data_IF_444144854454
#
_entry.id   IF_444144854454
#
_cell.length_a   1.000
_cell.length_b   1.000
_cell.length_c   1.000
_cell.angle_alpha   90.00
_cell.angle_beta   90.00
_cell.angle_gamma   90.00
#
_symmetry.space_group_name_H-M   'P 1'
#
loop_
_entity.id
_entity.type
_entity.pdbx_description
1 polymer ?
#
# COMPACT_ATOMS: atom_id res chain seq x y z
N UNK A 1 11.39 -80.93 2.37
CA UNK A 1 12.25 -80.72 0.92
C UNK A 1 11.94 -79.11 0.78
N UNK A 2 12.38 -78.44 1.24
CA UNK A 2 11.95 -76.66 0.85
C UNK A 2 13.29 -75.85 0.18
N UNK A 3 13.25 -75.90 -0.56
CA UNK A 3 14.04 -74.93 -1.82
C UNK A 3 14.02 -73.43 -1.14
N UNK A 4 14.50 -72.89 -0.27
CA UNK A 4 14.96 -71.17 -0.13
C UNK A 4 15.49 -70.72 -1.25
N UNK A 5 14.71 -70.35 -2.04
CA UNK A 5 15.53 -69.49 -2.97
C UNK A 5 15.93 -68.25 -2.48
N UNK A 6 17.07 -67.81 -2.01
CA UNK A 6 17.41 -66.93 -2.28
C UNK A 6 17.54 -65.84 -3.31
N UNK A 7 16.71 -65.14 -3.74
CA UNK A 7 17.16 -63.59 -4.66
C UNK A 7 17.41 -63.14 -4.05
N UNK A 8 19.08 -63.10 -4.58
CA UNK A 8 20.02 -61.65 -4.28
C UNK A 8 19.44 -60.60 -5.53
N UNK A 9 18.69 -59.94 -4.74
CA UNK A 9 18.29 -58.20 -5.72
C UNK A 9 19.65 -57.78 -5.79
N UNK A 10 19.83 -58.11 -7.42
CA UNK A 10 21.52 -56.89 -7.66
C UNK A 10 21.07 -55.36 -7.49
N UNK A 11 21.83 -55.00 -7.03
CA UNK A 11 21.50 -53.57 -6.51
C UNK A 11 22.50 -53.01 -7.76
N UNK A 12 21.65 -52.50 -8.94
CA UNK A 12 22.15 -51.63 -10.45
C UNK A 12 22.91 -50.93 -9.62
N UNK A 13 24.16 -51.01 -9.40
CA UNK A 13 24.75 -49.64 -9.32
C UNK A 13 25.39 -48.71 -10.47
N UNK A 14 24.42 -48.75 -11.24
CA UNK A 14 24.58 -47.27 -12.02
C UNK A 14 25.07 -46.08 -11.49
N UNK A 15 25.94 -46.13 -10.89
CA UNK A 15 27.11 -44.51 -10.98
C UNK A 15 26.84 -43.45 -12.27
N UNK A 16 26.48 -42.36 -11.13
CA UNK A 16 26.34 -40.87 -12.17
C UNK A 16 27.95 -40.92 -12.76
N UNK A 17 27.82 -40.20 -14.17
CA UNK A 17 28.74 -40.30 -14.86
C UNK A 17 29.51 -38.65 -14.21
N UNK A 18 30.17 -38.29 -14.48
CA UNK A 18 31.13 -36.58 -14.25
C UNK A 18 30.32 -35.82 -15.19
N UNK A 19 29.73 -35.50 -15.68
CA UNK A 19 29.00 -35.39 -17.37
C UNK A 19 27.54 -35.45 -16.46
N UNK A 20 27.14 -36.42 -15.99
CA UNK A 20 25.68 -36.28 -16.05
C UNK A 20 25.72 -35.22 -14.88
N UNK A 21 26.82 -35.09 -13.70
CA UNK A 21 26.59 -34.40 -12.29
C UNK A 21 26.97 -33.31 -12.68
N UNK A 22 27.84 -32.70 -14.00
CA UNK A 22 28.01 -31.14 -13.71
C UNK A 22 26.81 -30.74 -14.30
N UNK A 23 25.62 -31.58 -15.38
CA UNK A 23 24.76 -30.64 -15.92
C UNK A 23 23.91 -30.96 -14.60
N UNK A 24 23.75 -32.04 -13.95
CA UNK A 24 22.65 -31.68 -13.03
C UNK A 24 23.24 -30.63 -11.46
N UNK A 25 24.15 -29.93 -11.78
CA UNK A 25 24.83 -28.95 -10.74
C UNK A 25 24.58 -27.30 -12.08
N UNK A 26 24.65 -27.82 -12.52
CA UNK A 26 24.24 -26.16 -13.35
C UNK A 26 23.17 -26.36 -13.74
N UNK A 27 21.48 -27.04 -13.82
CA UNK A 27 20.47 -27.20 -14.03
C UNK A 27 20.21 -26.81 -12.26
N UNK A 28 20.58 -26.75 -11.54
CA UNK A 28 20.32 -26.33 -9.95
C UNK A 28 21.03 -25.25 -9.77
N UNK A 29 22.04 -24.47 -10.37
CA UNK A 29 22.38 -23.31 -9.98
C UNK A 29 21.22 -22.84 -10.73
N UNK A 30 21.01 -22.93 -12.08
CA UNK A 30 20.24 -21.68 -12.94
C UNK A 30 18.84 -21.33 -11.87
N UNK A 31 17.92 -22.56 -11.75
CA UNK A 31 17.18 -23.05 -10.40
C UNK A 31 16.76 -22.11 -9.41
N UNK A 32 17.88 -22.51 -8.65
CA UNK A 32 18.45 -21.98 -7.07
C UNK A 32 18.40 -19.97 -7.23
N UNK A 33 19.12 -19.75 -8.66
CA UNK A 33 19.56 -17.96 -9.22
C UNK A 33 18.04 -17.91 -9.44
N UNK A 34 17.11 -18.53 -10.36
CA UNK A 34 16.07 -17.63 -10.96
C UNK A 34 14.91 -17.46 -9.65
N UNK A 35 14.64 -19.45 -8.92
CA UNK A 35 14.10 -18.48 -7.44
C UNK A 35 14.61 -17.67 -6.50
N UNK A 36 15.36 -17.54 -6.11
CA UNK A 36 16.38 -16.12 -6.01
C UNK A 36 15.38 -15.55 -6.07
N UNK A 37 15.73 -14.94 -7.50
CA UNK A 37 15.31 -13.56 -7.81
C UNK A 37 13.90 -13.50 -7.82
N UNK A 38 13.19 -14.55 -7.93
CA UNK A 38 12.10 -14.35 -7.89
C UNK A 38 10.90 -13.84 -6.79
N UNK A 39 11.64 -15.00 -5.76
CA UNK A 39 11.64 -14.14 -4.24
C UNK A 39 12.22 -12.96 -3.88
N UNK A 40 12.90 -12.24 -4.02
CA UNK A 40 13.48 -11.46 -3.60
C UNK A 40 12.54 -9.93 -4.30
N UNK A 41 12.04 -10.00 -5.92
CA UNK A 41 11.37 -9.23 -5.99
C UNK A 41 9.88 -9.56 -5.14
N UNK A 42 9.18 -10.44 -5.02
CA UNK A 42 7.92 -10.52 -4.75
C UNK A 42 8.15 -10.24 -2.90
N UNK A 43 8.68 -10.56 -2.29
CA UNK A 43 9.31 -10.13 -0.97
C UNK A 43 9.37 -8.46 -0.84
N UNK A 44 9.84 -7.77 -1.67
CA UNK A 44 9.52 -6.20 -1.62
C UNK A 44 8.62 -5.54 -2.21
N UNK A 45 7.81 -6.38 -2.99
CA UNK A 45 6.72 -5.72 -3.59
C UNK A 45 5.47 -6.55 -1.89
N UNK A 46 5.61 -7.51 -1.74
CA UNK A 46 4.63 -7.68 -0.58
C UNK A 46 5.18 -6.20 0.82
N UNK A 47 5.87 -5.87 0.95
CA UNK A 47 6.19 -4.34 2.16
C UNK A 47 5.87 -3.35 1.01
N UNK A 48 6.16 -2.70 0.09
CA UNK A 48 5.43 -1.74 -0.56
C UNK A 48 3.57 -1.74 -0.35
N UNK A 49 3.29 -2.80 -0.86
CA UNK A 49 2.22 -3.02 -0.93
C UNK A 49 1.20 -2.77 0.45
N UNK A 50 2.15 -3.47 2.02
CA UNK A 50 2.36 -3.48 3.15
C UNK A 50 1.83 -1.67 3.61
N UNK A 51 2.97 -1.38 3.35
CA UNK A 51 2.78 0.31 3.54
C UNK A 51 1.92 0.97 2.93
N UNK A 52 1.55 0.80 1.47
CA UNK A 52 0.35 1.81 1.09
C UNK A 52 -0.92 1.19 1.43
N UNK A 53 -1.09 -0.14 2.22
CA UNK A 53 -1.79 -0.58 3.01
C UNK A 53 -2.16 0.55 4.15
N UNK A 54 -1.01 0.89 5.05
CA UNK A 54 -1.41 1.72 6.49
C UNK A 54 -1.48 2.81 5.81
N UNK A 55 -0.66 3.57 4.64
CA UNK A 55 -1.02 4.78 3.97
C UNK A 55 -2.16 5.19 3.80
N UNK A 56 -3.06 3.98 2.85
CA UNK A 56 -4.84 4.48 2.86
C UNK A 56 -5.85 4.36 4.10
N UNK A 57 -5.02 3.85 5.11
CA UNK A 57 -5.47 3.35 6.15
C UNK A 57 -5.75 4.90 6.95
N UNK A 58 -4.18 5.62 7.21
CA UNK A 58 -4.06 7.01 7.64
C UNK A 58 -4.54 8.19 7.03
N UNK A 59 -5.03 7.99 5.54
CA UNK A 59 -5.72 8.53 4.82
C UNK A 59 -6.95 8.96 5.31
N UNK A 60 -7.34 7.73 5.43
CA UNK A 60 -9.06 7.60 6.03
C UNK A 60 -8.86 8.44 7.15
N UNK A 61 -8.65 7.59 8.54
CA UNK A 61 -8.48 8.33 9.48
C UNK A 61 -8.27 9.44 9.63
N UNK A 62 -7.40 10.28 8.40
CA UNK A 62 -7.02 11.52 8.62
C UNK A 62 -8.61 12.35 7.79
N UNK A 63 -9.14 11.62 7.00
CA UNK A 63 -10.42 12.24 6.54
C UNK A 63 -11.82 12.32 7.39
N UNK A 64 -11.84 10.84 8.28
CA UNK A 64 -12.58 10.68 9.51
C UNK A 64 -12.32 11.81 10.81
N UNK A 65 -11.12 12.24 11.34
CA UNK A 65 -11.09 13.25 11.85
C UNK A 65 -11.52 14.69 11.03
N UNK A 66 -11.16 15.18 9.98
CA UNK A 66 -11.48 16.31 9.39
C UNK A 66 -12.98 16.27 8.96
N UNK A 67 -13.73 15.29 8.68
CA UNK A 67 -15.07 15.48 9.07
C UNK A 67 -15.78 15.45 9.98
N UNK A 68 -15.21 15.18 11.20
CA UNK A 68 -15.30 15.31 12.75
C UNK A 68 -15.52 17.21 13.19
N UNK A 69 -14.32 17.25 12.63
CA UNK A 69 -13.86 18.46 12.84
C UNK A 69 -14.91 19.76 12.06
N UNK A 70 -14.97 19.46 11.12
CA UNK A 70 -16.69 19.95 10.29
C UNK A 70 -18.05 19.86 10.56
N UNK A 71 -18.21 18.62 11.36
CA UNK A 71 -19.49 18.52 11.90
C UNK A 71 -19.54 19.29 13.34
N UNK A 72 -18.40 19.01 14.10
CA UNK A 72 -18.12 19.41 15.43
C UNK A 72 -18.35 21.15 15.35
N UNK A 73 -18.24 22.13 14.58
CA UNK A 73 -18.18 23.35 13.77
C UNK A 73 -19.41 23.69 14.23
N UNK A 74 -19.76 25.14 14.71
CA UNK A 74 -21.03 25.39 14.97
C UNK A 74 -21.81 26.30 14.36
N UNK A 75 -20.78 26.54 12.74
CA UNK A 75 -21.34 27.57 11.39
C UNK A 75 -19.87 27.00 10.57
N UNK A 76 -20.23 27.52 9.56
CA UNK A 76 -19.00 27.53 8.18
C UNK A 76 -17.95 28.06 8.19
N UNK A 77 -18.23 29.02 9.15
CA UNK A 77 -16.28 30.27 9.52
C UNK A 77 -16.18 29.59 10.29
N UNK A 78 -15.99 28.88 11.30
CA UNK A 78 -15.62 27.98 12.95
C UNK A 78 -15.18 26.69 11.76
N UNK A 79 -16.03 26.34 11.14
CA UNK A 79 -15.17 24.81 10.31
C UNK A 79 -14.35 24.66 9.63
N UNK A 80 -14.19 25.88 8.49
CA UNK A 80 -12.96 26.71 7.48
C UNK A 80 -11.82 27.30 8.55
N UNK A 81 -11.96 27.90 9.72
CA UNK A 81 -11.02 28.13 10.77
C UNK A 81 -10.07 27.48 11.25
N UNK A 82 -10.94 25.83 11.91
CA UNK A 82 -10.21 24.90 12.11
C UNK A 82 -9.64 23.45 10.84
N UNK A 83 -10.21 23.64 9.67
CA UNK A 83 -9.54 23.04 8.88
C UNK A 83 -8.25 23.62 8.46
N UNK A 84 -8.25 25.22 8.50
CA UNK A 84 -7.30 25.64 7.93
C UNK A 84 -5.91 25.91 9.40
N UNK A 85 -6.29 25.10 10.20
CA UNK A 85 -4.75 24.73 11.04
C UNK A 85 -3.41 24.33 10.37
N UNK A 86 -2.45 24.48 10.54
CA UNK A 86 -1.17 23.87 10.15
C UNK A 86 -0.96 23.32 11.01
N UNK A 87 -0.79 23.01 12.32
CA UNK A 87 -0.71 21.84 13.36
C UNK A 87 -1.34 20.47 12.64
N UNK A 88 -2.19 20.13 12.35
CA UNK A 88 -3.00 19.36 11.87
C UNK A 88 -2.88 18.85 10.51
N UNK A 89 -1.93 19.17 9.89
CA UNK A 89 -0.85 19.24 8.62
C UNK A 89 -2.04 19.87 7.61
N UNK A 90 -2.55 20.69 7.53
CA UNK A 90 -3.28 21.62 6.42
C UNK A 90 -2.01 22.66 5.59
N UNK A 91 -2.05 22.27 4.50
CA UNK A 91 -1.44 23.02 3.20
C UNK A 91 -2.59 24.40 2.71
N UNK A 92 -1.97 25.45 2.17
CA UNK A 92 -2.23 26.58 1.89
C UNK A 92 -2.60 25.90 0.42
N UNK A 93 -2.26 25.28 -0.50
CA UNK A 93 -1.95 25.21 -2.12
C UNK A 93 -2.33 23.34 -1.93
N UNK A 94 -2.50 23.00 -3.56
CA UNK A 94 -2.63 21.78 -3.22
C UNK A 94 -1.31 21.26 -3.93
N UNK A 95 -0.45 22.31 -4.46
CA UNK A 95 0.75 21.26 -5.31
C UNK A 95 1.75 21.02 -4.15
N UNK A 96 1.54 21.92 -2.97
CA UNK A 96 2.53 21.54 -1.41
C UNK A 96 2.17 20.28 -0.40
N UNK A 97 1.07 19.96 -1.12
CA UNK A 97 0.81 18.20 -0.27
C UNK A 97 1.43 17.41 -0.69
N UNK A 98 2.26 17.23 -2.21
CA UNK A 98 3.01 16.27 -2.68
C UNK A 98 4.39 16.69 -1.69
N UNK A 99 4.63 17.27 -1.35
CA UNK A 99 6.33 17.71 -1.21
C UNK A 99 6.60 17.67 0.28
N UNK A 100 5.25 17.72 0.76
CA UNK A 100 4.86 16.76 2.70
C UNK A 100 5.50 15.37 3.16
N UNK A 101 6.72 15.78 3.55
CA UNK A 101 7.07 14.65 4.08
C UNK A 101 6.38 13.35 5.10
N UNK A 102 5.14 14.39 5.34
CA UNK A 102 4.26 13.92 6.23
C UNK A 102 2.69 14.07 5.82
N UNK A 103 1.83 13.23 6.29
CA UNK A 103 0.49 13.25 6.29
C UNK A 103 0.23 14.97 6.29
N UNK A 104 -0.33 15.15 4.54
CA UNK A 104 -1.00 16.69 4.36
C UNK A 104 -2.49 16.77 3.98
N UNK A 105 -3.24 17.80 4.21
CA UNK A 105 -4.50 17.75 3.47
C UNK A 105 -4.17 19.08 2.76
N UNK A 106 -5.20 19.11 2.07
CA UNK A 106 -6.01 20.57 1.13
C UNK A 106 -7.04 20.77 1.24
N UNK A 107 -7.89 22.13 1.19
CA UNK A 107 -8.90 21.59 1.07
C UNK A 107 -9.86 22.56 0.53
N UNK A 108 -10.92 23.10 -0.78
CA UNK A 108 -11.61 24.01 -1.44
C UNK A 108 -13.00 24.01 -0.81
N UNK A 109 -13.76 24.84 -1.20
CA UNK A 109 -15.09 25.30 -0.90
C UNK A 109 -15.66 24.54 -2.06
N UNK A 110 -16.79 23.77 -2.28
CA UNK A 110 -17.63 23.31 -3.19
C UNK A 110 -19.03 23.55 -3.51
N UNK A 111 -19.73 24.07 -4.31
CA UNK A 111 -21.08 23.45 -4.00
C UNK A 111 -21.16 22.19 -5.36
N UNK A 112 -21.88 20.75 -4.51
CA UNK A 112 -22.40 19.80 -5.21
C UNK A 112 -23.85 19.57 -5.08
N UNK A 113 -24.05 19.15 -6.48
CA UNK A 113 -25.71 18.99 -6.26
C UNK A 113 -25.76 17.17 -6.14
N UNK A 114 -26.48 17.04 -5.11
CA UNK A 114 -27.04 15.87 -4.24
C UNK A 114 -28.66 15.87 -4.86
N UNK A 115 -29.18 14.96 -5.07
CA UNK A 115 -30.68 14.80 -5.83
C UNK A 115 -31.39 15.90 -6.22
N UNK A 116 -31.02 16.92 -6.66
CA UNK A 116 -31.42 18.20 -7.66
C UNK A 116 -31.48 19.23 -6.21
N UNK A 117 -30.82 18.71 -5.46
CA UNK A 117 -30.56 20.04 -4.19
C UNK A 117 -29.18 20.23 -4.00
N UNK A 118 -28.36 21.68 -4.32
CA UNK A 118 -27.09 22.41 -3.80
C UNK A 118 -26.95 21.90 -2.61
N UNK A 119 -25.81 21.72 -2.31
CA UNK A 119 -25.18 21.35 -1.04
C UNK A 119 -23.84 21.83 -0.89
N UNK A 120 -23.69 23.03 -0.15
CA UNK A 120 -22.40 23.64 -0.02
C UNK A 120 -21.37 22.89 1.33
N UNK A 121 -20.34 22.40 0.97
CA UNK A 121 -19.61 21.41 1.55
C UNK A 121 -17.63 21.91 1.18
N UNK A 122 -16.91 21.23 1.93
CA UNK A 122 -15.03 21.41 1.74
C UNK A 122 -15.02 19.86 0.64
N UNK A 123 -14.40 20.13 -0.45
CA UNK A 123 -13.96 19.05 -0.93
C UNK A 123 -12.44 18.83 -0.44
N UNK A 124 -12.23 17.81 0.25
CA UNK A 124 -10.92 18.05 0.92
C UNK A 124 -9.92 16.74 0.58
N UNK A 125 -8.57 16.82 0.15
CA UNK A 125 -7.94 16.26 -0.60
C UNK A 125 -6.63 15.70 0.07
N UNK A 126 -6.47 14.42 0.95
CA UNK A 126 -5.29 14.02 1.86
C UNK A 126 -4.53 13.16 1.13
N UNK A 127 -3.22 13.82 1.58
CA UNK A 127 -2.29 12.87 0.86
C UNK A 127 -1.26 12.29 2.14
N UNK A 128 -0.65 11.22 1.82
CA UNK A 128 -0.21 10.43 2.88
C UNK A 128 0.98 9.67 2.23
N UNK A 129 2.97 10.71 2.69
CA UNK A 129 3.32 9.62 1.88
C UNK A 129 4.10 8.39 2.53
N UNK A 130 4.33 7.42 1.68
CA UNK A 130 5.40 6.11 2.18
C UNK A 130 6.08 5.47 1.68
N UNK A 131 7.09 4.65 2.23
CA UNK A 131 8.74 4.22 1.35
C UNK A 131 9.24 5.79 1.44
N UNK A 132 9.59 5.83 2.51
CA UNK A 132 10.41 7.42 2.75
C UNK A 132 10.25 8.84 2.07
N UNK A 133 8.30 8.82 1.38
CA UNK A 133 7.85 9.76 0.49
C UNK A 133 8.18 9.29 -0.98
N UNK A 134 8.73 8.62 -1.52
CA UNK A 134 9.16 7.71 -2.43
C UNK A 134 7.35 8.28 -3.14
N UNK A 135 6.38 7.79 -2.78
CA UNK A 135 5.01 7.02 -3.51
C UNK A 135 4.12 7.46 -2.73
N UNK A 136 3.09 8.32 -2.88
CA UNK A 136 1.73 8.95 -1.97
C UNK A 136 0.66 8.10 -2.27
N UNK A 137 -0.26 8.26 -1.19
CA UNK A 137 -1.91 7.80 -1.19
C UNK A 137 -2.46 9.43 -1.23
N UNK A 138 -3.18 9.47 -2.17
CA UNK A 138 -3.95 10.40 -2.01
C UNK A 138 -5.95 9.94 -1.99
N UNK A 139 -6.36 10.79 -0.79
CA UNK A 139 -7.76 10.45 -1.02
C UNK A 139 -8.50 11.51 -1.42
N UNK A 140 -9.55 11.74 -2.12
CA UNK A 140 -10.30 12.83 -2.42
C UNK A 140 -11.90 12.60 -1.36
N UNK A 141 -12.32 13.61 -0.91
CA UNK A 141 -13.19 13.41 -0.07
C UNK A 141 -14.69 15.02 0.10
N UNK A 142 -15.85 14.38 0.00
CA UNK A 142 -16.73 15.59 0.05
C UNK A 142 -17.51 15.81 1.15
N UNK A 143 -17.20 16.93 2.20
CA UNK A 143 -17.62 16.76 3.86
C UNK A 143 -18.88 17.89 3.54
N UNK A 144 -20.06 17.87 3.76
CA UNK A 144 -21.11 18.71 3.56
C UNK A 144 -20.86 19.72 4.94
N UNK A 145 -21.15 21.03 4.74
CA UNK A 145 -20.87 22.01 5.41
C UNK A 145 -22.01 22.05 6.45
N UNK A 146 -21.89 22.64 7.71
CA UNK A 146 -22.85 22.79 8.95
C UNK A 146 -23.67 23.59 8.75
N UNK A 147 -25.01 23.43 8.40
CA UNK A 147 -26.28 24.13 8.18
C UNK A 147 -26.43 24.97 9.54
#
# INVERSE_FOLDING_TARGET
MDKSARTITQHSNKGMTLIEVLVAITILTILIVSFSSMLSINFSNIFIFGEQSKAIAKAKEKTDELYSIVWSANNPATASAALTNPSIGWKRDYDSLFESPTTAYYFETKTKTVDGTPIQGYEVSVVVPYEEGKYHVELKSFIEDVN
#
